data_IF_508535556213
#
_entry.id   IF_508535556213
#
_cell.length_a   1.000
_cell.length_b   1.000
_cell.length_c   1.000
_cell.angle_alpha   90.00
_cell.angle_beta   90.00
_cell.angle_gamma   90.00
#
_symmetry.space_group_name_H-M   'P 1'
#
loop_
_entity.id
_entity.type
_entity.pdbx_description
1 polymer ?
#
# COMPACT_ATOMS: atom_id res chain seq x y z
N UNK A 1 1.51 -12.36 3.82
CA UNK A 1 2.03 -11.35 4.19
C UNK A 1 1.42 -9.85 5.03
N UNK A 2 2.44 -9.34 5.82
CA UNK A 2 1.46 -8.11 6.79
C UNK A 2 2.31 -6.93 6.57
N UNK A 3 1.74 -5.76 6.21
CA UNK A 3 2.29 -4.86 6.26
C UNK A 3 1.82 -3.68 7.73
N UNK A 4 3.20 -3.32 7.92
CA UNK A 4 3.32 -2.75 9.32
C UNK A 4 3.45 -0.98 9.70
N UNK A 5 4.14 -0.66 8.16
CA UNK A 5 4.41 0.99 8.05
C UNK A 5 3.95 1.03 6.57
N UNK A 6 3.94 2.49 5.97
CA UNK A 6 4.18 2.93 4.83
C UNK A 6 5.12 3.90 4.60
N UNK A 7 5.95 3.50 3.73
CA UNK A 7 7.36 3.90 3.07
C UNK A 7 7.05 5.67 2.78
N UNK A 8 6.12 6.14 1.99
CA UNK A 8 5.53 7.20 1.38
C UNK A 8 4.36 7.19 0.91
N UNK A 9 4.61 7.89 -0.02
CA UNK A 9 3.05 8.02 -1.51
C UNK A 9 3.77 8.47 -2.59
N UNK A 10 3.35 7.47 -3.55
CA UNK A 10 3.99 7.67 -5.26
C UNK A 10 3.66 8.91 -5.57
N UNK A 11 2.84 9.80 -4.98
CA UNK A 11 2.64 11.36 -5.83
C UNK A 11 3.58 11.98 -5.39
N UNK A 12 4.09 11.74 -4.47
CA UNK A 12 5.61 12.62 -3.87
C UNK A 12 7.05 12.31 -4.13
N UNK A 13 6.95 11.03 -4.74
CA UNK A 13 8.35 10.63 -5.01
C UNK A 13 8.71 11.26 -6.71
N UNK A 14 9.72 11.39 -6.83
CA UNK A 14 9.97 12.33 -8.40
C UNK A 14 9.62 11.46 -9.46
N UNK A 15 9.20 11.48 -10.40
CA UNK A 15 8.98 10.90 -11.39
C UNK A 15 10.28 9.99 -12.16
N UNK A 16 10.75 10.71 -11.80
CA UNK A 16 12.75 9.93 -11.99
C UNK A 16 13.16 9.21 -11.23
N UNK A 17 12.51 9.00 -9.91
CA UNK A 17 12.91 7.88 -9.18
C UNK A 17 13.14 6.38 -9.67
N UNK A 18 14.72 6.18 -9.93
CA UNK A 18 14.95 5.31 -10.54
C UNK A 18 14.63 4.44 -9.47
N UNK A 19 14.62 3.62 -8.58
CA UNK A 19 14.58 2.94 -6.94
C UNK A 19 13.38 2.11 -7.13
N UNK A 20 12.03 2.42 -8.37
CA UNK A 20 10.99 1.82 -8.43
C UNK A 20 10.95 1.46 -9.79
N UNK A 21 11.87 2.14 -11.14
CA UNK A 21 11.57 1.96 -12.25
C UNK A 21 11.70 0.34 -12.51
N UNK A 22 11.22 -0.45 -13.10
CA UNK A 22 11.36 -1.45 -13.76
C UNK A 22 10.64 -2.59 -12.85
N UNK A 23 10.31 -2.38 -12.06
CA UNK A 23 9.83 -3.40 -10.74
C UNK A 23 8.32 -3.56 -11.00
N UNK A 24 7.78 -5.17 -11.02
CA UNK A 24 6.95 -4.97 -10.96
C UNK A 24 5.76 -4.17 -10.01
N UNK A 25 4.93 -3.94 -10.45
CA UNK A 25 3.52 -3.37 -9.18
C UNK A 25 2.39 -4.08 -9.27
N UNK A 26 2.18 -3.93 -8.50
CA UNK A 26 0.70 -4.83 -7.88
C UNK A 26 -0.09 -3.67 -7.24
N UNK A 27 -1.41 -3.64 -6.95
CA UNK A 27 -2.18 -2.36 -6.72
C UNK A 27 -3.52 -3.25 -5.71
N UNK A 28 -4.20 -2.42 -4.88
CA UNK A 28 -4.99 -3.24 -4.18
C UNK A 28 -6.24 -2.08 -4.15
N UNK A 29 -7.11 -2.74 -5.01
CA UNK A 29 -8.32 -1.47 -4.71
C UNK A 29 -9.73 -1.48 -3.86
N UNK A 30 -9.53 -0.23 -3.02
CA UNK A 30 -10.08 0.18 -1.88
C UNK A 30 -11.52 0.82 -1.88
N UNK A 31 -12.91 0.41 -1.15
CA UNK A 31 -13.78 1.26 -1.50
C UNK A 31 -13.12 2.26 -0.05
N UNK A 32 -13.12 4.01 -0.52
CA UNK A 32 -13.21 5.09 0.09
C UNK A 32 -13.06 4.51 1.80
N UNK A 33 -14.89 3.92 2.53
CA UNK A 33 -15.01 3.61 3.87
C UNK A 33 -13.83 2.42 4.26
N UNK A 34 -13.03 1.63 3.64
CA UNK A 34 -12.03 1.13 3.89
C UNK A 34 -10.70 1.67 4.00
N UNK A 35 -10.27 3.32 3.17
CA UNK A 35 -9.18 3.35 2.94
C UNK A 35 -8.60 3.93 4.94
N UNK A 36 -9.32 4.31 5.37
CA UNK A 36 -9.35 5.17 7.08
C UNK A 36 -8.81 3.82 8.01
N UNK A 37 -9.03 2.38 7.51
CA UNK A 37 -8.94 0.94 8.46
C UNK A 37 -7.02 1.03 8.31
N UNK A 38 -6.31 0.69 9.57
CA UNK A 38 -5.64 0.59 9.91
C UNK A 38 -4.98 -0.98 10.16
N UNK A 39 -6.25 -1.69 10.60
CA UNK A 39 -6.22 -3.01 10.41
C UNK A 39 -7.04 -3.40 9.50
N UNK A 40 -6.52 -4.36 8.14
CA UNK A 40 -7.68 -5.11 7.46
C UNK A 40 -6.94 -6.01 6.60
N UNK A 41 -7.12 -7.04 5.86
CA UNK A 41 -7.04 -7.85 4.84
C UNK A 41 -7.45 -7.47 3.75
N UNK A 42 -6.61 -7.50 2.69
CA UNK A 42 -6.74 -7.20 1.14
C UNK A 42 -6.46 -7.67 0.07
N UNK A 43 -6.52 -8.07 -1.14
CA UNK A 43 -6.37 -8.78 -1.98
C UNK A 43 -5.45 -8.04 -3.49
N UNK A 44 -4.17 -7.69 -3.64
CA UNK A 44 -3.78 -7.10 -4.80
C UNK A 44 -4.87 -7.40 -6.30
N UNK A 45 -4.60 -6.66 -7.40
CA UNK A 45 -4.98 -7.02 -8.53
C UNK A 45 -4.55 -8.49 -9.21
N UNK A 46 -3.03 -9.06 -8.66
CA UNK A 46 -2.57 -10.12 -8.84
C UNK A 46 -3.22 -11.49 -7.96
N UNK A 47 -4.06 -11.41 -7.28
CA UNK A 47 -4.32 -12.22 -6.19
C UNK A 47 -3.75 -12.77 -5.06
N UNK A 48 -3.15 -11.94 -4.64
CA UNK A 48 -1.91 -11.87 -3.29
C UNK A 48 -2.86 -11.15 -1.84
N UNK A 49 -2.95 -12.02 -0.98
CA UNK A 49 -3.36 -11.95 0.25
C UNK A 49 -2.54 -11.13 0.76
N UNK A 50 -2.94 -9.81 1.17
CA UNK A 50 -1.99 -8.88 2.31
C UNK A 50 -2.72 -8.67 3.58
N UNK A 51 -2.17 -8.79 4.95
CA UNK A 51 -2.68 -8.26 6.05
C UNK A 51 -2.01 -6.34 5.91
N UNK A 52 -2.68 -5.62 5.97
CA UNK A 52 -2.66 -4.26 7.14
C UNK A 52 -2.69 -4.19 8.21
N UNK A 53 -1.52 -3.79 8.87
CA UNK A 53 -1.82 -3.11 10.32
C UNK A 53 -1.07 -2.36 10.59
N UNK A 54 -1.78 -1.31 10.72
CA UNK A 54 -0.66 0.09 11.28
C UNK A 54 -0.87 0.37 12.15
N UNK A 55 0.26 0.98 13.37
CA UNK A 55 0.01 1.39 14.31
C UNK A 55 -0.94 2.51 14.49
N UNK A 56 -1.26 3.19 16.09
CA UNK A 56 -1.63 4.50 15.82
C UNK A 56 -1.07 5.42 15.97
N UNK A 57 -1.33 6.42 14.72
CA UNK A 57 -0.52 7.67 14.40
C UNK A 57 -0.18 7.60 12.96
N UNK A 58 -0.52 6.52 12.52
CA UNK A 58 -0.03 6.59 11.14
C UNK A 58 -0.21 7.38 9.58
N UNK A 59 -1.10 8.07 10.03
CA UNK A 59 -1.86 8.88 8.98
C UNK A 59 -1.29 10.17 8.31
#
# INVERSE_FOLDING_TARGET
MIIEKILGNLHELPPESADYAGLHREKVILPSAQLVKRIQRVTTDHGKELGIRLPAGSG
#
